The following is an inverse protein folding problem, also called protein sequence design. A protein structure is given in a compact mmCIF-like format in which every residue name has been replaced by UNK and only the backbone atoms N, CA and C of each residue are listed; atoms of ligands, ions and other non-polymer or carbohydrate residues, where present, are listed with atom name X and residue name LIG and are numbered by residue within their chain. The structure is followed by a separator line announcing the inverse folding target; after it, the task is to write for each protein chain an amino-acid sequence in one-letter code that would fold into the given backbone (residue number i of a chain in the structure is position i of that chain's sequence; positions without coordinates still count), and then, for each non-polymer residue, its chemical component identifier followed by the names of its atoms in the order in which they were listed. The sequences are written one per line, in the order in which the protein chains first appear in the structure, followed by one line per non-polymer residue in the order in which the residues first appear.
data_IF_361820516378
#
_entry.id   IF_361820516378
#
_cell.length_a   1.000
_cell.length_b   1.000
_cell.length_c   1.000
_cell.angle_alpha   90.00
_cell.angle_beta   90.00
_cell.angle_gamma   90.00
#
_symmetry.space_group_name_H-M   'P 1'
#
loop_
_entity.id
_entity.type
_entity.pdbx_description
1 polymer ?
#
# COMPACT_ATOMS: atom_id res chain seq x y z
N UNK A 1 -34.05 60.31 8.57
CA UNK A 1 -34.89 58.71 8.67
C UNK A 1 -35.53 58.64 7.37
N UNK A 2 -34.90 57.54 7.18
CA UNK A 2 -35.19 57.07 5.39
C UNK A 2 -34.91 55.68 5.41
N UNK A 3 -36.06 54.66 5.27
CA UNK A 3 -36.52 53.62 5.73
C UNK A 3 -35.76 53.40 3.81
N UNK A 4 -34.40 52.54 3.43
CA UNK A 4 -34.58 52.05 2.40
C UNK A 4 -35.62 51.03 2.18
N UNK A 5 -36.29 50.55 1.11
CA UNK A 5 -37.74 49.75 0.77
C UNK A 5 -36.72 48.51 0.22
N UNK A 6 -36.40 47.33 1.13
CA UNK A 6 -35.90 46.31 -0.11
C UNK A 6 -36.71 45.93 -1.07
N UNK A 7 -36.17 45.67 -1.99
CA UNK A 7 -36.64 45.02 -3.77
C UNK A 7 -37.41 43.71 -2.88
N UNK A 8 -38.46 43.40 -3.57
CA UNK A 8 -39.15 41.74 -2.85
C UNK A 8 -38.43 40.99 -3.87
N UNK A 9 -38.00 39.74 -2.96
CA UNK A 9 -37.36 39.02 -3.22
C UNK A 9 -38.50 38.24 -4.33
N UNK A 10 -37.54 37.47 -5.18
CA UNK A 10 -38.43 36.90 -6.68
C UNK A 10 -39.16 35.63 -5.68
N UNK A 11 -40.21 35.03 -6.20
CA UNK A 11 -40.60 34.13 -5.77
C UNK A 11 -40.11 32.31 -5.92
N UNK A 12 -39.45 31.88 -4.72
CA UNK A 12 -38.55 31.00 -4.93
C UNK A 12 -39.27 29.45 -6.13
N UNK A 13 -38.95 29.52 -7.03
CA UNK A 13 -39.28 28.56 -7.76
C UNK A 13 -39.06 27.35 -7.10
N UNK A 14 -40.41 26.35 -6.94
CA UNK A 14 -40.23 25.00 -6.61
C UNK A 14 -40.30 23.85 -7.28
N UNK A 15 -39.52 22.67 -7.11
CA UNK A 15 -39.45 21.83 -8.06
C UNK A 15 -40.89 21.37 -8.95
N UNK A 16 -42.05 21.54 -8.33
CA UNK A 16 -43.17 21.24 -9.14
C UNK A 16 -43.68 22.51 -9.87
N UNK A 17 -42.78 23.58 -10.07
CA UNK A 17 -42.95 24.77 -11.26
C UNK A 17 -42.28 24.03 -12.32
N UNK A 18 -41.19 23.87 -12.07
CA UNK A 18 -40.15 23.26 -12.87
C UNK A 18 -40.71 21.97 -13.55
N UNK A 19 -41.77 21.79 -13.15
CA UNK A 19 -42.11 20.00 -14.27
C UNK A 19 -43.35 21.05 -15.33
N UNK A 20 -43.35 22.38 -15.11
CA UNK A 20 -44.63 22.77 -15.62
C UNK A 20 -43.57 24.13 -16.83
N UNK A 21 -42.40 23.98 -16.77
CA UNK A 21 -41.40 25.09 -17.36
C UNK A 21 -41.52 24.19 -19.04
N UNK A 22 -41.54 25.29 -20.05
CA UNK A 22 -40.85 24.71 -21.17
C UNK A 22 -39.80 24.34 -21.21
N UNK A 23 -39.30 23.57 -22.01
CA UNK A 23 -37.61 22.91 -22.62
C UNK A 23 -36.90 24.35 -22.27
N UNK A 24 -37.15 25.72 -22.92
CA UNK A 24 -35.91 26.39 -23.22
C UNK A 24 -36.13 27.35 -21.73
N UNK A 25 -37.12 27.96 -20.76
CA UNK A 25 -37.11 28.31 -19.61
C UNK A 25 -36.43 27.68 -18.48
N UNK A 26 -36.39 25.58 -18.68
CA UNK A 26 -35.93 24.96 -17.84
C UNK A 26 -34.27 25.09 -18.26
N UNK A 27 -34.40 25.23 -18.75
CA UNK A 27 -32.58 25.25 -19.50
C UNK A 27 -31.96 27.03 -18.32
N UNK A 28 -33.13 28.00 -18.96
CA UNK A 28 -32.00 29.01 -18.83
C UNK A 28 -32.10 28.74 -17.14
N UNK A 29 -33.15 28.28 -16.23
CA UNK A 29 -33.29 28.51 -14.56
C UNK A 29 -31.75 27.67 -14.50
N UNK A 30 -31.95 26.45 -14.88
CA UNK A 30 -30.01 25.66 -14.87
C UNK A 30 -29.05 26.20 -14.98
N UNK A 31 -28.91 27.10 -16.24
CA UNK A 31 -27.79 28.20 -16.10
C UNK A 31 -27.67 29.20 -14.91
N UNK A 32 -28.22 29.46 -14.53
CA UNK A 32 -28.45 30.10 -13.68
C UNK A 32 -28.53 29.15 -11.91
N UNK A 33 -28.73 28.34 -12.00
CA UNK A 33 -29.21 27.91 -10.51
C UNK A 33 -28.89 26.63 -10.15
N UNK A 34 -28.51 26.08 -9.10
CA UNK A 34 -27.70 24.94 -9.17
C UNK A 34 -28.92 23.87 -8.71
N UNK A 35 -29.22 22.71 -9.02
CA UNK A 35 -30.16 21.86 -9.50
C UNK A 35 -30.35 21.05 -7.69
N UNK A 36 -29.15 21.38 -7.10
CA UNK A 36 -29.63 21.07 -5.20
C UNK A 36 -29.93 22.24 -4.35
N UNK A 37 -30.14 23.32 -5.21
CA UNK A 37 -30.97 24.15 -4.13
C UNK A 37 -32.21 23.78 -4.64
N UNK A 38 -32.93 23.12 -4.86
CA UNK A 38 -34.49 22.83 -5.30
C UNK A 38 -35.01 22.56 -4.29
N UNK A 39 -35.92 23.68 -3.88
CA UNK A 39 -37.16 22.86 -2.44
C UNK A 39 -38.12 21.98 -3.19
N UNK A 40 -38.65 21.17 -2.10
CA UNK A 40 -39.72 20.50 -2.60
C UNK A 40 -39.65 19.47 -3.50
N UNK A 41 -38.57 18.74 -3.87
CA UNK A 41 -38.06 17.71 -4.55
C UNK A 41 -38.39 16.40 -3.96
N UNK A 42 -38.17 16.45 -2.46
CA UNK A 42 -39.03 15.50 -2.02
C UNK A 42 -40.50 15.36 -1.86
N UNK A 43 -41.57 16.08 -2.03
CA UNK A 43 -43.11 16.65 -2.13
C UNK A 43 -43.42 16.12 -3.08
N UNK A 44 -42.66 15.30 -4.52
CA UNK A 44 -43.02 15.16 -5.70
C UNK A 44 -43.18 13.51 -5.88
N UNK A 45 -44.01 13.00 -6.75
CA UNK A 45 -44.17 11.40 -6.65
C UNK A 45 -43.55 10.78 -7.24
N UNK A 46 -43.56 9.51 -7.21
CA UNK A 46 -42.26 9.03 -7.64
C UNK A 46 -42.50 9.15 -9.54
N UNK A 47 -43.21 9.50 -10.12
CA UNK A 47 -43.67 9.79 -11.34
C UNK A 47 -43.30 11.28 -11.90
N UNK A 48 -43.42 11.80 -10.63
CA UNK A 48 -43.27 13.47 -11.14
C UNK A 48 -41.24 13.97 -10.85
N UNK A 49 -40.46 12.88 -10.27
CA UNK A 49 -39.23 12.61 -10.25
C UNK A 49 -38.93 12.33 -11.26
N UNK A 50 -39.47 11.26 -11.78
CA UNK A 50 -39.08 10.23 -13.10
C UNK A 50 -39.48 11.47 -13.96
N UNK A 51 -40.32 12.28 -14.91
CA UNK A 51 -40.46 12.90 -15.50
C UNK A 51 -39.73 14.79 -15.63
N UNK A 52 -39.24 14.83 -14.08
CA UNK A 52 -38.66 16.18 -13.81
C UNK A 52 -36.99 15.50 -14.43
N UNK A 53 -36.68 14.50 -13.84
CA UNK A 53 -35.65 13.99 -14.36
C UNK A 53 -34.93 13.46 -15.73
N UNK A 54 -36.21 13.52 -16.47
CA UNK A 54 -36.22 13.23 -17.76
C UNK A 54 -36.11 14.56 -18.34
N UNK A 55 -36.79 15.70 -18.12
CA UNK A 55 -36.75 16.73 -18.80
C UNK A 55 -35.43 17.31 -17.99
N UNK A 56 -34.78 16.99 -17.36
CA UNK A 56 -33.83 17.89 -16.93
C UNK A 56 -32.67 17.43 -17.96
N UNK A 57 -32.78 15.97 -18.32
CA UNK A 57 -31.75 15.08 -19.26
C UNK A 57 -31.95 16.20 -20.47
N UNK A 58 -32.89 16.02 -20.92
CA UNK A 58 -33.59 16.53 -22.20
C UNK A 58 -33.09 18.27 -22.38
N UNK A 59 -33.27 18.59 -21.32
CA UNK A 59 -33.16 19.84 -21.52
C UNK A 59 -31.16 20.19 -21.16
N UNK A 60 -30.31 19.44 -20.44
CA UNK A 60 -29.07 18.95 -20.61
C UNK A 60 -28.45 18.48 -22.37
N UNK A 61 -28.87 19.66 -23.79
CA UNK A 61 -28.11 19.21 -24.89
C UNK A 61 -26.91 20.18 -24.37
N UNK A 62 -25.76 19.18 -24.11
CA UNK A 62 -24.61 19.77 -24.18
C UNK A 62 -24.57 20.62 -25.17
N UNK A 63 -23.74 21.62 -25.27
CA UNK A 63 -23.34 22.54 -26.27
C UNK A 63 -22.02 21.87 -26.98
N UNK A 64 -22.50 21.23 -27.72
CA UNK A 64 -21.47 20.81 -28.68
C UNK A 64 -19.76 21.43 -29.14
N UNK A 65 -20.33 22.50 -29.51
CA UNK A 65 -18.93 23.42 -29.10
C UNK A 65 -18.18 23.69 -27.81
N UNK A 66 -19.21 23.48 -26.80
CA UNK A 66 -18.39 24.11 -25.29
C UNK A 66 -17.45 22.65 -24.76
N UNK A 67 -17.85 21.40 -25.40
CA UNK A 67 -17.99 19.79 -25.04
C UNK A 67 -16.60 19.36 -26.38
N UNK A 68 -16.50 20.03 -27.37
CA UNK A 68 -15.54 20.34 -28.68
C UNK A 68 -14.51 21.11 -27.87
N UNK A 69 -14.58 22.68 -27.25
CA UNK A 69 -13.36 22.72 -27.01
C UNK A 69 -13.41 22.66 -25.47
N UNK A 70 -13.88 22.01 -24.63
CA UNK A 70 -13.06 21.37 -23.11
C UNK A 70 -12.27 20.08 -23.73
N UNK A 71 -12.65 19.21 -24.72
CA UNK A 71 -12.36 18.25 -25.32
C UNK A 71 -10.68 18.57 -26.00
N UNK A 72 -10.99 19.24 -26.96
CA UNK A 72 -10.02 20.13 -27.62
C UNK A 72 -8.80 20.92 -26.75
N UNK A 73 -9.57 21.44 -26.00
CA UNK A 73 -8.30 21.85 -24.70
C UNK A 73 -7.67 20.87 -23.95
N UNK A 74 -8.29 19.72 -23.50
CA UNK A 74 -7.89 18.72 -23.00
C UNK A 74 -6.98 17.74 -23.94
N UNK A 75 -6.73 17.73 -25.21
CA UNK A 75 -6.08 17.34 -26.20
C UNK A 75 -5.01 18.14 -26.74
N UNK A 76 -4.76 19.51 -26.55
CA UNK A 76 -3.82 20.26 -26.92
C UNK A 76 -2.82 21.00 -26.03
N UNK A 77 -3.81 20.38 -24.35
CA UNK A 77 -2.51 20.37 -23.14
C UNK A 77 -1.38 19.02 -23.29
N UNK A 78 -0.44 19.61 -23.63
CA UNK A 78 0.72 18.77 -23.65
C UNK A 78 0.92 18.09 -22.22
N UNK A 79 0.53 17.20 -22.20
CA UNK A 79 0.74 16.37 -20.76
C UNK A 79 1.86 16.26 -20.34
N UNK A 80 2.47 16.91 -19.87
CA UNK A 80 3.59 16.64 -19.16
C UNK A 80 2.38 16.71 -17.44
N UNK A 81 1.97 15.57 -17.52
CA UNK A 81 1.77 14.48 -16.54
C UNK A 81 2.84 13.96 -15.98
N UNK A 82 3.51 15.55 -15.77
CA UNK A 82 4.76 14.86 -14.46
C UNK A 82 3.76 14.39 -12.97
N UNK A 83 3.54 13.50 -13.11
CA UNK A 83 2.88 12.67 -11.96
C UNK A 83 3.79 12.85 -10.26
N UNK A 84 4.95 13.70 -11.25
CA UNK A 84 5.63 14.13 -9.66
C UNK A 84 4.90 15.31 -8.99
N UNK A 85 4.02 15.87 -9.75
CA UNK A 85 3.05 16.74 -9.65
C UNK A 85 1.72 16.07 -8.89
N UNK A 86 1.73 16.24 -7.08
CA UNK A 86 0.13 15.79 -6.90
C UNK A 86 -0.99 16.83 -7.39
N UNK A 87 -2.04 15.70 -7.90
CA UNK A 87 -3.39 15.93 -7.88
C UNK A 87 -3.61 17.17 -6.85
N UNK A 88 -4.02 18.29 -7.48
CA UNK A 88 -5.30 19.45 -6.36
C UNK A 88 -6.09 18.92 -6.30
N UNK A 89 -6.22 17.90 -5.41
CA UNK A 89 -7.79 18.16 -4.38
C UNK A 89 -8.69 19.61 -4.83
N UNK A 90 -9.89 19.55 -5.44
CA UNK A 90 -10.71 20.54 -4.86
C UNK A 90 -10.63 21.05 -3.36
N UNK A 91 -10.59 21.92 -2.76
CA UNK A 91 -11.33 22.68 -2.04
C UNK A 91 -12.63 22.42 -1.47
N UNK A 92 -12.85 21.24 -0.66
CA UNK A 92 -14.21 21.23 -0.21
C UNK A 92 -14.02 21.70 0.93
N UNK A 93 -14.97 22.84 1.11
CA UNK A 93 -14.93 23.17 3.01
C UNK A 93 -15.15 22.37 3.80
N UNK A 94 -14.67 22.28 4.80
CA UNK A 94 -14.78 21.13 5.62
C UNK A 94 -15.80 21.39 6.70
N UNK A 95 -16.91 20.76 6.54
CA UNK A 95 -17.68 20.71 7.93
C UNK A 95 -17.32 19.81 8.94
N UNK A 96 -16.41 20.28 9.94
CA UNK A 96 -15.76 19.70 10.66
C UNK A 96 -16.63 18.59 11.66
N UNK A 97 -16.64 17.29 11.29
CA UNK A 97 -17.48 16.66 12.42
C UNK A 97 -16.53 16.02 13.18
N UNK A 98 -16.78 15.86 14.54
CA UNK A 98 -15.78 15.08 15.27
C UNK A 98 -15.62 13.68 14.55
N UNK A 99 -14.22 12.73 15.24
CA UNK A 99 -14.17 11.62 14.53
C UNK A 99 -15.07 10.95 15.76
N UNK A 100 -16.12 9.70 15.29
CA UNK A 100 -16.42 8.93 16.32
C UNK A 100 -15.37 8.12 16.90
N UNK A 101 -15.40 8.51 18.59
CA UNK A 101 -13.81 7.45 19.12
C UNK A 101 -14.01 6.28 18.92
N UNK A 102 -14.49 5.35 18.23
CA UNK A 102 -14.57 3.94 18.11
C UNK A 102 -13.55 3.96 16.84
N UNK A 103 -13.26 4.71 16.03
CA UNK A 103 -12.47 4.77 14.66
C UNK A 103 -10.98 4.95 15.24
N UNK A 104 -11.06 5.79 16.19
CA UNK A 104 -9.66 6.67 16.77
C UNK A 104 -8.85 5.29 17.39
N UNK A 105 -9.72 4.56 18.20
CA UNK A 105 -9.27 3.50 19.22
C UNK A 105 -8.78 2.18 18.29
N UNK A 106 -9.46 1.89 17.27
CA UNK A 106 -9.15 0.98 16.29
C UNK A 106 -7.39 1.28 15.95
N UNK A 107 -7.25 2.18 14.82
CA UNK A 107 -6.63 2.85 14.46
C UNK A 107 -4.85 2.47 15.43
N UNK A 108 -5.03 3.16 16.30
CA UNK A 108 -4.04 3.17 18.01
C UNK A 108 -4.33 1.50 18.42
N UNK A 109 -4.97 0.80 18.31
CA UNK A 109 -4.68 -0.74 18.67
C UNK A 109 -3.79 -1.17 17.25
N UNK A 110 -3.91 -0.57 16.32
CA UNK A 110 -3.53 -1.43 14.97
C UNK A 110 -2.02 -0.89 14.84
N UNK A 111 -1.56 0.12 15.13
CA UNK A 111 -0.30 1.42 15.24
C UNK A 111 0.77 0.15 16.46
N UNK A 112 -0.19 -0.10 17.83
CA UNK A 112 0.13 -1.14 18.76
C UNK A 112 0.56 -2.15 18.41
N UNK A 113 -0.22 -3.39 17.82
CA UNK A 113 0.19 -4.01 16.94
C UNK A 113 1.07 -4.30 16.07
N UNK A 114 1.20 -3.49 15.33
CA UNK A 114 2.14 -3.45 14.14
C UNK A 114 3.79 -3.26 15.19
N UNK A 115 3.84 -2.31 16.22
CA UNK A 115 5.25 -2.27 16.79
C UNK A 115 5.10 -3.44 17.63
N UNK A 116 4.37 -4.22 18.25
CA UNK A 116 4.34 -5.20 18.92
C UNK A 116 5.16 -6.61 18.11
N UNK A 117 4.36 -6.47 16.85
CA UNK A 117 5.33 -7.53 15.73
C UNK A 117 6.24 -7.07 14.89
N UNK A 118 7.01 -5.77 15.82
CA UNK A 118 8.08 -5.26 15.01
C UNK A 118 8.13 -4.27 13.63
N UNK A 119 6.94 -4.65 13.61
CA UNK A 119 6.58 -3.19 12.21
C UNK A 119 6.76 -1.95 12.20
N UNK A 120 6.90 -0.75 11.51
CA UNK A 120 7.37 0.45 11.69
C UNK A 120 6.15 0.76 11.29
N UNK A 121 5.30 1.84 12.09
CA UNK A 121 4.36 2.88 11.50
C UNK A 121 4.72 3.93 11.18
N UNK A 122 4.34 4.56 10.36
CA UNK A 122 4.69 5.71 9.38
C UNK A 122 4.84 7.16 10.35
N UNK A 123 3.90 7.15 11.46
CA UNK A 123 4.22 7.91 12.27
C UNK A 123 3.37 7.67 13.51
N UNK A 124 3.33 9.32 14.60
CA UNK A 124 2.28 8.82 15.16
C UNK A 124 1.21 9.17 15.22
N UNK A 125 -0.01 8.98 15.98
CA UNK A 125 -1.16 9.57 15.80
C UNK A 125 -1.41 10.69 15.34
N UNK A 126 -1.22 11.97 16.05
CA UNK A 126 -0.69 12.98 16.26
C UNK A 126 -0.51 13.82 14.61
N UNK A 127 0.57 12.92 14.43
CA UNK A 127 1.59 13.51 12.93
C UNK A 127 0.21 12.87 11.81
N UNK A 128 -0.51 12.03 12.15
CA UNK A 128 -1.68 12.34 11.16
C UNK A 128 -2.72 13.44 11.40
N UNK A 129 -3.01 13.43 12.58
CA UNK A 129 -4.18 14.86 12.73
C UNK A 129 -3.33 15.98 12.30
N UNK A 130 -2.32 16.14 12.26
CA UNK A 130 -1.83 17.49 11.41
C UNK A 130 -1.52 17.55 10.03
N UNK A 131 -1.63 16.12 9.75
CA UNK A 131 -1.53 16.10 7.96
C UNK A 131 -2.92 16.32 7.80
N UNK A 132 -3.97 15.82 8.25
CA UNK A 132 -5.35 16.10 8.22
C UNK A 132 -5.92 17.37 8.26
N UNK A 133 -4.98 18.09 9.45
CA UNK A 133 -5.57 19.90 9.39
C UNK A 133 -4.23 20.60 8.35
N UNK A 134 -3.53 19.75 7.63
CA UNK A 134 -2.51 20.73 6.94
C UNK A 134 -2.37 19.43 5.39
N UNK A 135 -2.85 19.19 4.90
CA UNK A 135 -2.62 18.59 3.79
C UNK A 135 -1.37 18.90 3.03
N UNK A 136 -1.36 19.84 2.58
CA UNK A 136 -0.17 20.74 1.92
C UNK A 136 1.34 20.47 2.33
N UNK A 137 1.52 20.20 3.25
CA UNK A 137 2.24 19.98 4.62
C UNK A 137 3.31 18.55 4.52
N UNK A 138 2.22 17.92 3.89
CA UNK A 138 2.27 16.15 4.15
C UNK A 138 3.59 15.42 4.58
N UNK A 139 3.54 14.48 4.99
CA UNK A 139 4.47 13.75 4.45
C UNK A 139 4.55 12.31 3.52
N UNK A 140 4.89 12.37 2.78
CA UNK A 140 4.98 11.56 1.76
C UNK A 140 4.92 9.81 2.12
N UNK A 141 5.14 9.39 3.19
CA UNK A 141 4.96 8.37 4.37
C UNK A 141 3.63 8.29 4.32
N UNK A 142 3.09 9.35 4.89
CA UNK A 142 1.52 8.96 5.23
C UNK A 142 0.78 8.53 3.48
N UNK A 143 1.22 9.69 2.74
CA UNK A 143 0.23 8.91 1.58
C UNK A 143 0.42 7.69 0.69
N UNK A 144 1.49 7.46 0.77
CA UNK A 144 1.53 5.96 0.56
C UNK A 144 0.86 4.76 1.33
N UNK A 145 -0.03 5.32 1.91
CA UNK A 145 -1.18 4.75 2.64
C UNK A 145 -2.64 4.55 2.33
N UNK A 146 -2.79 5.73 1.53
CA UNK A 146 -4.05 6.35 1.14
C UNK A 146 -4.35 5.48 0.35
N UNK A 147 -5.88 5.32 -0.11
CA UNK A 147 -6.25 4.30 -0.95
C UNK A 147 -6.87 4.66 -1.90
N UNK A 148 -7.61 6.19 -1.95
CA UNK A 148 -7.75 6.28 -2.62
C UNK A 148 -7.58 7.20 -4.01
N UNK A 149 -7.92 6.34 -5.37
CA UNK A 149 -7.25 7.23 -6.70
C UNK A 149 -8.27 8.89 -6.68
N UNK A 150 -7.05 9.77 -8.00
CA UNK A 150 -7.49 10.62 -7.67
C UNK A 150 -9.07 11.06 -8.23
N UNK A 151 -10.06 10.06 -8.67
CA UNK A 151 -11.32 10.05 -8.82
C UNK A 151 -12.32 10.11 -7.02
N UNK A 152 -11.90 9.40 -6.17
CA UNK A 152 -12.77 9.51 -5.29
C UNK A 152 -11.50 9.58 -3.78
N UNK A 153 -11.17 11.04 -3.85
CA UNK A 153 -10.39 10.96 -2.89
C UNK A 153 -10.88 12.17 -2.08
N UNK A 154 -11.33 11.59 -0.99
CA UNK A 154 -12.29 12.31 0.15
C UNK A 154 -11.61 12.17 1.31
N UNK A 155 -10.78 12.59 1.41
CA UNK A 155 -9.18 12.58 2.03
C UNK A 155 -8.95 12.33 3.68
N UNK A 156 -10.77 13.00 4.09
CA UNK A 156 -11.31 13.02 5.76
C UNK A 156 -11.36 11.48 6.08
N UNK A 157 -11.97 10.64 5.28
CA UNK A 157 -12.29 9.25 5.34
C UNK A 157 -10.97 8.30 5.57
N UNK A 158 -9.90 8.32 4.48
CA UNK A 158 -8.84 7.73 3.56
C UNK A 158 -8.04 8.13 5.22
N UNK A 159 -7.78 9.16 5.74
CA UNK A 159 -6.73 8.98 7.11
C UNK A 159 -6.96 8.59 8.51
N UNK A 160 -8.06 7.65 8.59
CA UNK A 160 -8.85 7.29 9.56
C UNK A 160 -8.33 5.54 9.56
N UNK A 161 -7.68 5.15 8.80
CA UNK A 161 -7.39 3.62 8.43
C UNK A 161 -5.62 3.48 7.85
N UNK A 162 -4.73 4.66 8.25
CA UNK A 162 -3.80 4.12 7.90
C UNK A 162 -3.11 3.47 8.48
N UNK A 163 -2.90 3.11 9.87
CA UNK A 163 -2.44 2.47 10.37
C UNK A 163 -3.16 0.67 10.34
N UNK A 164 -4.19 0.37 10.15
CA UNK A 164 -5.12 -0.65 9.93
C UNK A 164 -4.53 -0.99 8.53
N UNK A 165 -4.62 -0.26 7.53
CA UNK A 165 -3.72 -1.09 6.39
C UNK A 165 -2.57 -1.20 5.97
N UNK A 166 -1.37 -0.54 7.30
CA UNK A 166 -0.39 -0.72 7.39
C UNK A 166 -0.11 -2.12 8.38
N UNK A 167 -0.78 -2.45 9.07
CA UNK A 167 -1.09 -3.23 9.93
C UNK A 167 -1.42 -4.40 8.95
N UNK A 168 -2.48 -4.90 7.90
CA UNK A 168 -2.87 -5.72 7.36
C UNK A 168 -2.14 -5.75 6.05
N UNK A 169 -0.86 -5.02 5.22
CA UNK A 169 -0.32 -4.90 4.78
C UNK A 169 1.26 -5.87 5.01
N UNK A 170 1.36 -5.70 6.40
CA UNK A 170 2.39 -5.92 7.40
C UNK A 170 1.94 -7.84 7.65
N UNK A 171 0.91 -8.19 7.89
CA UNK A 171 0.27 -9.64 7.84
C UNK A 171 0.85 -10.10 6.73
N UNK A 172 0.22 -9.25 5.79
CA UNK A 172 0.95 -10.11 4.31
C UNK A 172 1.62 -10.38 3.66
N UNK A 173 2.84 -9.51 4.27
CA UNK A 173 4.27 -9.66 4.29
C UNK A 173 4.68 -10.81 4.97
N UNK A 174 3.92 -10.78 6.68
CA UNK A 174 4.44 -12.03 7.21
C UNK A 174 4.07 -13.11 6.88
N UNK A 175 2.55 -13.56 6.42
CA UNK A 175 2.78 -14.63 5.96
C UNK A 175 3.54 -14.78 4.90
N UNK A 176 3.78 -14.27 3.67
CA UNK A 176 4.70 -14.29 2.63
C UNK A 176 6.11 -14.66 2.93
N UNK A 177 6.77 -14.28 4.32
CA UNK A 177 8.01 -14.51 4.90
C UNK A 177 8.16 -15.86 5.67
N UNK A 178 6.96 -16.50 5.73
CA UNK A 178 6.69 -17.83 6.28
C UNK A 178 6.51 -19.12 5.35
N UNK A 179 5.91 -18.39 4.33
CA UNK A 179 5.32 -19.29 2.86
C UNK A 179 6.87 -19.12 2.09
N UNK A 180 7.96 -18.52 2.34
CA UNK A 180 8.89 -18.51 1.42
C UNK A 180 10.11 -19.59 2.31
N UNK A 181 9.86 -19.71 3.62
CA UNK A 181 10.25 -21.24 4.35
C UNK A 181 10.17 -22.02 4.53
N UNK A 182 8.39 -22.09 3.91
CA UNK A 182 8.22 -23.68 4.08
C UNK A 182 8.56 -24.59 3.09
N UNK A 183 9.58 -25.58 3.59
CA UNK A 183 10.01 -26.19 2.52
C UNK A 183 8.93 -27.20 1.94
N UNK A 184 9.78 -27.69 0.78
CA UNK A 184 8.82 -28.82 -0.14
C UNK A 184 8.33 -30.26 0.54
N UNK A 185 9.17 -30.22 1.68
CA UNK A 185 8.68 -31.79 2.67
C UNK A 185 7.87 -32.05 3.84
N UNK A 186 6.51 -30.92 3.50
CA UNK A 186 5.88 -31.48 4.64
C UNK A 186 6.05 -30.62 5.83
N UNK A 187 6.72 -29.75 6.27
CA UNK A 187 6.83 -29.35 7.82
C UNK A 187 6.00 -28.13 7.70
N UNK A 188 4.71 -28.52 7.93
CA UNK A 188 3.06 -27.41 7.63
C UNK A 188 3.46 -26.69 9.21
N UNK A 189 4.19 -27.20 9.97
CA UNK A 189 4.28 -26.23 11.00
C UNK A 189 4.26 -24.55 11.27
N UNK A 190 5.12 -24.26 9.81
CA UNK A 190 5.40 -22.59 9.75
C UNK A 190 4.13 -22.25 9.46
N UNK A 191 2.73 -22.54 9.16
CA UNK A 191 1.80 -22.22 8.48
C UNK A 191 1.06 -22.25 9.84
N UNK A 192 1.07 -22.93 10.99
CA UNK A 192 0.41 -23.04 11.95
C UNK A 192 0.48 -22.08 12.77
N UNK A 193 1.70 -22.25 12.96
CA UNK A 193 2.30 -20.73 13.83
C UNK A 193 1.96 -19.23 13.58
N UNK A 194 1.97 -19.57 11.84
CA UNK A 194 1.75 -17.64 11.54
C UNK A 194 0.57 -18.06 11.58
N UNK A 195 -0.23 -18.61 11.21
CA UNK A 195 -2.11 -18.57 12.18
C UNK A 195 -2.36 -18.11 13.52
N UNK A 196 -1.60 -18.29 14.29
CA UNK A 196 -1.55 -18.48 15.88
C UNK A 196 -1.08 -17.32 16.09
N UNK A 197 0.07 -16.61 15.51
CA UNK A 197 0.43 -15.37 15.90
C UNK A 197 -0.40 -13.97 15.28
N UNK A 198 -1.04 -14.46 14.10
CA UNK A 198 -1.78 -13.70 13.61
C UNK A 198 -3.40 -13.84 14.32
N UNK A 199 -3.93 -14.67 14.47
CA UNK A 199 -5.12 -15.01 15.34
C UNK A 199 -5.08 -14.03 16.99
N UNK A 200 -3.55 -14.15 17.83
CA UNK A 200 -3.34 -13.75 18.88
C UNK A 200 -3.34 -12.03 18.93
N UNK A 201 -2.69 -11.63 17.93
CA UNK A 201 -3.37 -10.22 17.24
C UNK A 201 -4.43 -9.57 16.95
N UNK A 202 -5.19 -10.20 16.20
CA UNK A 202 -6.67 -9.67 16.21
C UNK A 202 -7.48 -10.16 17.21
N UNK A 203 -6.97 -11.15 18.46
CA UNK A 203 -8.02 -11.14 19.36
C UNK A 203 -7.21 -10.08 20.42
N UNK A 204 -5.82 -9.73 20.17
CA UNK A 204 -5.59 -7.94 21.14
C UNK A 204 -6.52 -7.11 20.48
N UNK A 205 -6.55 -6.96 19.25
CA UNK A 205 -7.66 -5.72 18.74
C UNK A 205 -8.50 -6.25 19.28
N UNK A 206 -9.52 -7.56 18.75
CA UNK A 206 -11.24 -7.18 19.19
C UNK A 206 -11.37 -7.23 20.90
N UNK A 207 -10.50 -7.40 21.45
CA UNK A 207 -9.89 -7.31 22.84
C UNK A 207 -10.27 -5.68 23.33
N UNK A 208 -9.37 -5.26 22.52
CA UNK A 208 -8.92 -3.56 22.84
C UNK A 208 -9.94 -3.00 22.64
N UNK A 209 -11.14 -3.09 21.49
CA UNK A 209 -12.29 -2.43 21.53
C UNK A 209 -13.48 -2.95 22.11
N UNK A 210 -13.56 -4.06 23.40
CA UNK A 210 -14.40 -4.61 24.16
C UNK A 210 -15.53 -5.23 23.27
N UNK A 211 -14.60 -5.79 22.30
CA UNK A 211 -15.72 -7.47 21.64
C UNK A 211 -15.32 -8.27 22.14
N UNK A 212 -15.00 -8.50 23.49
CA UNK A 212 -15.09 -9.62 24.06
C UNK A 212 -15.94 -11.29 23.66
N UNK A 213 -17.25 -10.68 23.62
CA UNK A 213 -18.30 -11.77 23.12
C UNK A 213 -17.98 -12.27 22.01
N UNK A 214 -17.17 -11.02 20.84
CA UNK A 214 -17.00 -12.10 19.55
C UNK A 214 -15.97 -12.73 19.43
N UNK A 215 -15.23 -12.76 20.40
CA UNK A 215 -13.51 -13.05 20.60
C UNK A 215 -14.21 -14.45 21.32
N UNK A 216 -15.03 -14.66 22.13
CA UNK A 216 -15.61 -15.79 23.12
C UNK A 216 -16.34 -16.94 22.30
N UNK A 217 -16.98 -16.11 21.00
CA UNK A 217 -18.14 -17.14 20.22
C UNK A 217 -17.20 -18.21 20.08
N UNK A 218 -17.37 -19.19 19.13
CA UNK A 218 -17.31 -20.70 18.47
C UNK A 218 -16.71 -20.78 17.36
N UNK A 219 -17.13 -19.69 16.87
CA UNK A 219 -16.95 -18.95 15.03
C UNK A 219 -15.66 -18.69 14.95
N UNK A 220 -15.42 -17.53 16.11
CA UNK A 220 -14.37 -16.37 15.94
C UNK A 220 -13.17 -17.21 15.13
N UNK A 221 -12.33 -18.14 15.76
CA UNK A 221 -11.14 -19.27 15.21
C UNK A 221 -11.39 -19.30 13.55
N UNK A 222 -12.26 -20.02 13.25
CA UNK A 222 -13.02 -19.90 11.80
C UNK A 222 -13.09 -18.75 11.10
N UNK A 223 -13.11 -17.87 11.55
CA UNK A 223 -14.00 -16.45 10.85
C UNK A 223 -12.15 -15.15 10.70
N UNK A 224 -11.32 -16.08 11.76
CA UNK A 224 -10.13 -15.02 11.59
C UNK A 224 -9.23 -16.42 10.61
N UNK A 225 -9.41 -17.72 10.61
CA UNK A 225 -9.19 -18.58 9.93
C UNK A 225 -9.23 -18.39 7.90
N UNK A 226 -10.59 -17.91 7.65
CA UNK A 226 -11.14 -17.51 6.66
C UNK A 226 -10.02 -15.95 6.31
N UNK A 227 -10.20 -15.30 6.98
CA UNK A 227 -9.62 -13.99 6.88
C UNK A 227 -8.25 -14.30 6.62
N UNK A 228 -7.17 -14.56 7.49
CA UNK A 228 -5.84 -15.23 7.12
C UNK A 228 -5.84 -16.27 5.75
N UNK A 229 -6.64 -17.22 5.21
CA UNK A 229 -6.95 -17.72 4.29
C UNK A 229 -6.91 -16.90 2.92
N UNK A 230 -8.02 -16.33 3.36
CA UNK A 230 -7.81 -14.67 1.97
C UNK A 230 -6.64 -13.83 1.65
N UNK A 231 -5.96 -13.42 3.20
CA UNK A 231 -4.44 -12.72 3.13
C UNK A 231 -3.66 -14.14 2.18
N UNK A 232 -3.49 -14.93 2.36
CA UNK A 232 -2.35 -16.17 1.87
C UNK A 232 -2.29 -16.16 0.53
N UNK A 233 -3.92 -16.08 -0.53
CA UNK A 233 -3.98 -16.04 -1.54
C UNK A 233 -3.04 -15.53 -2.73
N UNK A 234 -1.93 -14.58 -1.76
CA UNK A 234 -1.41 -13.40 -2.21
C UNK A 234 0.57 -14.61 -2.20
N UNK A 235 0.47 -15.88 -2.86
CA UNK A 235 1.67 -16.43 -2.61
C UNK A 235 2.87 -16.04 -3.28
N UNK A 236 4.11 -15.16 -2.90
CA UNK A 236 5.10 -14.99 -3.48
C UNK A 236 5.42 -16.05 -4.24
N UNK A 237 5.82 -16.94 -3.93
CA UNK A 237 6.65 -18.37 -4.45
C UNK A 237 6.47 -19.09 -5.59
N UNK A 238 6.85 -18.81 -7.00
CA UNK A 238 6.35 -20.40 -7.55
C UNK A 238 6.39 -21.15 -7.35
N UNK A 239 5.97 -22.44 -7.21
CA UNK A 239 6.33 -23.45 -6.07
C UNK A 239 7.37 -24.04 -6.01
N UNK A 240 7.89 -23.59 -7.06
CA UNK A 240 9.83 -24.69 -7.10
C UNK A 240 10.48 -23.86 -7.06
N UNK A 241 10.78 -22.78 -6.28
CA UNK A 241 12.09 -22.13 -6.36
C UNK A 241 12.49 -21.94 -4.81
N UNK A 242 13.68 -22.79 -4.69
CA UNK A 242 14.23 -22.77 -3.30
C UNK A 242 14.42 -21.52 -2.40
N UNK A 243 14.57 -21.86 -1.13
CA UNK A 243 14.74 -20.68 -0.23
C UNK A 243 15.81 -20.34 -0.47
N UNK A 244 17.30 -20.70 -0.99
CA UNK A 244 18.38 -20.22 -1.80
C UNK A 244 18.19 -19.08 -2.53
N UNK A 245 17.46 -19.66 -3.47
CA UNK A 245 17.09 -18.86 -4.56
C UNK A 245 16.07 -17.32 -4.39
N UNK A 246 15.29 -17.68 -3.39
CA UNK A 246 14.87 -16.55 -2.56
C UNK A 246 15.57 -15.52 -1.89
N UNK A 247 16.49 -15.91 -1.25
CA UNK A 247 17.27 -15.59 -0.33
C UNK A 247 18.39 -14.67 -1.55
N UNK A 248 18.85 -14.95 -2.41
CA UNK A 248 19.50 -14.54 -3.28
C UNK A 248 18.98 -13.46 -4.33
N UNK A 249 17.56 -13.57 -4.59
CA UNK A 249 16.51 -12.40 -5.15
C UNK A 249 16.53 -11.77 -4.17
N UNK A 250 16.75 -11.54 -3.22
CA UNK A 250 16.33 -10.53 -2.22
C UNK A 250 17.26 -9.75 -1.94
N UNK A 251 18.49 -10.75 -1.81
CA UNK A 251 19.95 -9.75 -1.92
C UNK A 251 20.28 -8.93 -3.38
N UNK A 252 20.03 -9.43 -4.00
CA UNK A 252 19.92 -8.79 -5.52
C UNK A 252 19.36 -7.05 -5.50
N UNK A 253 18.09 -7.76 -4.69
CA UNK A 253 16.90 -6.59 -5.07
C UNK A 253 17.49 -5.36 -4.21
N UNK A 254 18.08 -6.00 -2.97
CA UNK A 254 18.60 -5.02 -2.05
C UNK A 254 19.87 -4.40 -2.07
N UNK A 255 20.62 -5.10 -3.19
CA UNK A 255 21.94 -4.25 -3.16
C UNK A 255 21.64 -3.25 -3.93
N UNK A 256 20.68 -2.97 -4.70
CA UNK A 256 20.36 -1.43 -5.58
C UNK A 256 20.73 -0.34 -4.63
N UNK A 257 20.14 -0.56 -3.33
CA UNK A 257 19.97 0.36 -1.43
C UNK A 257 21.22 0.99 -1.35
N UNK A 258 22.15 0.22 -1.88
CA UNK A 258 24.11 0.51 -1.17
C UNK A 258 24.20 0.26 0.65
N UNK A 259 23.45 -0.30 1.43
CA UNK A 259 23.35 -0.51 2.64
C UNK A 259 24.48 -1.09 3.16
N UNK A 260 25.44 -0.42 4.21
CA UNK A 260 26.66 -0.93 4.46
C UNK A 260 26.44 -2.13 4.86
N UNK A 261 25.79 -2.44 6.10
CA UNK A 261 25.69 -3.68 6.91
C UNK A 261 25.21 -4.76 5.88
N UNK A 262 25.68 -5.84 6.42
CA UNK A 262 25.62 -6.71 5.71
C UNK A 262 24.38 -7.31 6.04
N UNK A 263 23.52 -8.15 5.49
CA UNK A 263 22.42 -9.03 5.61
C UNK A 263 22.24 -10.13 5.57
N UNK A 264 22.03 -11.04 6.66
CA UNK A 264 21.40 -11.93 7.45
C UNK A 264 20.16 -12.64 7.45
N UNK A 265 19.94 -13.48 6.03
CA UNK A 265 18.27 -14.47 6.44
C UNK A 265 18.25 -15.11 6.79
N UNK A 266 17.52 -15.53 8.42
CA UNK A 266 17.58 -17.39 8.60
C UNK A 266 16.45 -17.60 8.49
N UNK A 267 16.62 -18.84 8.05
CA UNK A 267 15.16 -20.04 7.67
C UNK A 267 14.32 -20.24 8.75
N UNK A 268 14.40 -20.13 10.28
CA UNK A 268 13.63 -19.92 11.03
C UNK A 268 12.88 -18.05 11.57
N UNK A 269 12.19 -17.85 10.91
CA UNK A 269 11.64 -16.24 11.00
C UNK A 269 11.79 -15.71 12.13
N UNK A 270 11.72 -16.51 13.17
CA UNK A 270 11.79 -16.09 14.75
C UNK A 270 13.09 -16.22 15.33
N UNK A 271 14.37 -16.54 14.57
CA UNK A 271 15.46 -15.87 14.81
C UNK A 271 16.05 -14.64 14.05
N UNK A 272 15.26 -14.37 13.29
CA UNK A 272 15.82 -12.80 11.73
C UNK A 272 15.42 -11.88 12.88
N UNK A 273 16.32 -11.10 12.97
CA UNK A 273 16.52 -9.75 13.56
C UNK A 273 15.79 -8.63 12.88
N UNK A 274 15.78 -7.72 13.78
CA UNK A 274 15.06 -6.28 13.37
C UNK A 274 15.40 -6.09 11.70
N UNK A 275 16.65 -5.93 11.82
CA UNK A 275 17.35 -5.14 10.35
C UNK A 275 17.32 -6.10 8.80
N UNK A 276 17.24 -7.25 8.92
CA UNK A 276 17.21 -8.92 8.11
C UNK A 276 15.46 -8.69 7.72
N UNK A 277 14.80 -8.58 8.77
CA UNK A 277 13.14 -8.08 8.69
C UNK A 277 13.01 -7.17 7.97
N UNK A 278 13.23 -6.06 8.40
CA UNK A 278 13.06 -4.68 7.46
C UNK A 278 13.76 -4.77 6.17
N UNK A 279 14.75 -5.21 5.98
CA UNK A 279 15.40 -5.66 4.27
C UNK A 279 14.49 -6.47 3.39
N UNK A 280 14.19 -7.77 4.53
CA UNK A 280 12.95 -8.39 3.36
C UNK A 280 11.66 -7.90 3.45
N UNK A 281 11.08 -7.12 4.03
CA UNK A 281 10.32 -6.01 3.87
C UNK A 281 10.09 -5.45 2.64
N UNK A 282 11.91 -4.70 2.80
CA UNK A 282 11.86 -3.93 1.55
C UNK A 282 11.96 -4.42 0.31
N UNK A 283 11.88 -5.83 -0.09
CA UNK A 283 12.07 -6.79 -1.22
C UNK A 283 10.70 -6.72 -1.05
N UNK A 284 10.12 -6.91 -0.13
CA UNK A 284 8.57 -7.57 -0.06
C UNK A 284 7.48 -6.50 -1.21
N UNK A 285 8.16 -5.29 -0.73
CA UNK A 285 7.65 -4.07 -1.02
C UNK A 285 7.91 -3.38 -2.56
N UNK A 286 9.13 -3.72 -2.68
CA UNK A 286 9.34 -3.50 -4.37
C UNK A 286 9.46 -4.75 -5.11
N UNK A 287 8.95 -5.52 -4.71
CA UNK A 287 8.10 -7.07 -5.49
C UNK A 287 7.03 -6.68 -5.95
N UNK A 288 6.15 -6.13 -5.06
CA UNK A 288 4.91 -5.09 -5.30
C UNK A 288 4.45 -4.17 -6.33
N UNK A 289 5.75 -3.34 -6.39
CA UNK A 289 5.52 -2.06 -6.71
C UNK A 289 6.11 -2.81 -8.05
N UNK A 290 7.32 -3.27 -8.45
CA UNK A 290 7.83 -3.93 -10.00
C UNK A 290 6.27 -4.83 -10.47
N UNK A 291 5.55 -5.56 -9.90
CA UNK A 291 4.38 -6.30 -11.00
C UNK A 291 2.82 -5.01 -10.59
N UNK A 292 2.96 -4.01 -10.05
CA UNK A 292 2.36 -3.43 -10.27
C UNK A 292 2.66 -2.11 -11.44
N UNK A 293 3.22 -1.97 -11.28
CA UNK A 293 4.47 -0.95 -12.28
C UNK A 293 4.21 -1.89 -13.97
N UNK A 294 4.85 -2.98 -13.85
CA UNK A 294 4.40 -3.75 -15.12
C UNK A 294 3.17 -4.23 -15.52
N UNK A 295 2.14 -3.70 -14.76
CA UNK A 295 0.81 -3.84 -14.97
C UNK A 295 0.18 -2.53 -15.90
N UNK A 296 0.83 -1.47 -14.75
CA UNK A 296 0.81 -0.09 -15.57
C UNK A 296 1.45 0.33 -16.69
N UNK A 297 2.37 -0.57 -17.52
CA UNK A 297 3.45 -0.12 -18.69
C UNK A 297 2.53 -1.27 -19.36
N UNK A 298 2.12 -2.19 -18.88
CA UNK A 298 1.25 -3.08 -20.38
C UNK A 298 0.07 -2.68 -20.29
N UNK A 299 -0.59 -1.96 -19.50
CA UNK A 299 -1.96 -0.69 -20.12
C UNK A 299 -1.46 -0.01 -21.00
N UNK A 300 -0.37 0.81 -20.77
CA UNK A 300 0.21 2.24 -21.51
C UNK A 300 -0.26 2.40 -22.84
N UNK A 301 0.64 1.24 -24.10
CA UNK A 301 0.06 1.04 -25.77
C UNK A 301 -2.06 1.64 -25.79
N UNK A 302 -2.77 0.79 -24.80
CA UNK A 302 -4.05 1.14 -25.10
C UNK A 302 -4.57 2.95 -24.78
N UNK A 303 -4.04 2.98 -23.94
CA UNK A 303 -4.26 4.26 -23.39
C UNK A 303 -3.96 5.28 -24.09
N UNK A 304 -2.98 5.34 -24.77
CA UNK A 304 -2.06 6.37 -25.39
C UNK A 304 -3.12 5.87 -26.84
N UNK A 305 -3.42 4.65 -27.32
CA UNK A 305 -4.24 4.64 -28.74
C UNK A 305 -5.66 5.05 -28.45
N UNK A 306 -5.85 5.00 -27.33
CA UNK A 306 -7.47 5.56 -26.84
C UNK A 306 -7.58 7.39 -26.64
N UNK A 307 -6.16 7.62 -26.82
CA UNK A 307 -6.42 9.08 -26.72
C UNK A 307 -5.79 9.85 -27.82
N UNK A 308 -5.10 9.02 -28.52
CA UNK A 308 -4.97 9.22 -29.80
C UNK A 308 -6.44 9.08 -30.72
N UNK A 309 -6.75 8.55 -30.50
CA UNK A 309 -8.52 8.21 -31.27
C UNK A 309 -9.66 9.27 -30.98
N UNK A 310 -9.04 9.98 -29.70
CA UNK A 310 -9.84 10.60 -29.59
C UNK A 310 -9.62 12.40 -29.95
N UNK A 311 -8.42 12.47 -30.62
CA UNK A 311 -7.85 13.71 -30.84
C UNK A 311 -8.34 13.61 -31.93
N UNK A 312 -8.24 12.48 -32.72
CA UNK A 312 -8.98 12.29 -34.17
C UNK A 312 -10.52 12.30 -34.52
N UNK A 313 -11.18 11.88 -33.61
CA UNK A 313 -12.71 12.28 -33.61
C UNK A 313 -13.23 13.66 -33.29
N UNK A 314 -12.74 14.24 -32.61
CA UNK A 314 -12.96 15.51 -32.34
C UNK A 314 -12.61 16.49 -33.51
N UNK A 315 -12.06 16.14 -34.48
CA UNK A 315 -11.58 16.80 -35.81
C UNK A 315 -12.62 16.31 -36.55
N UNK A 316 -13.85 15.42 -36.49
CA UNK A 316 -14.94 15.16 -37.51
C UNK A 316 -15.80 16.03 -37.06
N UNK A 317 -16.79 15.92 -38.41
CA UNK A 317 -17.94 16.66 -38.14
C UNK A 317 -19.20 16.09 -37.77
N UNK A 318 -19.86 16.99 -37.15
CA UNK A 318 -21.24 16.84 -36.45
C UNK A 318 -22.02 15.18 -36.46
N UNK A 319 -22.43 14.94 -37.53
CA UNK A 319 -22.44 13.32 -37.83
C UNK A 319 -22.42 12.85 -37.38
N UNK A 320 -20.94 12.40 -36.29
CA UNK A 320 -20.43 11.22 -35.54
C UNK A 320 -20.92 11.12 -34.44
N UNK A 321 -22.02 11.62 -33.91
CA UNK A 321 -22.33 11.41 -32.41
C UNK A 321 -22.59 10.03 -32.21
N UNK A 322 -22.46 8.95 -32.78
CA UNK A 322 -22.46 7.46 -32.26
C UNK A 322 -21.14 6.55 -32.46
N UNK A 323 -20.39 7.64 -33.40
CA UNK A 323 -19.09 7.33 -33.62
C UNK A 323 -18.12 7.76 -32.52
N UNK A 324 -18.39 8.71 -31.29
CA UNK A 324 -18.15 9.46 -30.66
C UNK A 324 -18.45 8.82 -29.42
N UNK A 325 -19.77 7.99 -29.33
CA UNK A 325 -19.69 7.16 -28.14
C UNK A 325 -19.38 5.99 -28.18
N UNK A 326 -18.66 5.62 -29.19
CA UNK A 326 -18.08 4.20 -29.45
C UNK A 326 -16.35 4.64 -28.89
N UNK A 327 -16.14 5.91 -29.31
CA UNK A 327 -14.76 5.99 -28.97
C UNK A 327 -14.61 6.67 -27.68
N UNK A 328 -15.61 7.07 -26.90
CA UNK A 328 -15.72 7.65 -25.50
C UNK A 328 -15.83 6.16 -24.65
N UNK A 329 -16.71 5.37 -24.92
CA UNK A 329 -16.43 4.00 -24.24
C UNK A 329 -15.21 3.00 -24.22
N UNK A 330 -14.68 3.43 -25.61
CA UNK A 330 -13.15 2.87 -25.65
C UNK A 330 -12.55 3.55 -24.84
N UNK A 331 -12.56 4.74 -24.54
CA UNK A 331 -11.49 5.72 -24.04
C UNK A 331 -11.86 5.54 -22.47
N UNK A 332 -13.05 5.32 -22.04
CA UNK A 332 -13.29 5.08 -20.36
C UNK A 332 -13.06 3.43 -20.17
N UNK A 333 -12.74 3.00 -20.88
CA UNK A 333 -12.33 0.96 -20.75
C UNK A 333 -10.46 1.09 -20.69
N UNK A 334 -10.15 1.73 -21.67
CA UNK A 334 -8.79 1.94 -21.14
C UNK A 334 -8.13 3.28 -20.58
N UNK A 335 -8.49 4.29 -20.29
CA UNK A 335 -8.36 5.65 -19.37
C UNK A 335 -8.50 4.90 -18.08
N UNK A 336 -9.15 4.23 -17.50
CA UNK A 336 -9.66 4.26 -16.36
C UNK A 336 -8.42 2.67 -15.49
N UNK A 337 -8.26 2.08 -16.50
CA UNK A 337 -7.85 0.73 -15.85
C UNK A 337 -5.75 1.22 -15.57
N UNK A 338 -5.81 2.09 -16.64
CA UNK A 338 -4.22 2.66 -17.05
C UNK A 338 -4.46 3.62 -15.82
N UNK A 339 -5.05 4.69 -15.52
CA UNK A 339 -5.11 5.66 -14.59
C UNK A 339 -5.05 5.07 -13.12
N UNK A 340 -5.66 3.87 -12.93
CA UNK A 340 -6.02 3.03 -11.56
C UNK A 340 -4.58 2.42 -11.16
N UNK A 341 -4.00 1.18 -12.41
CA UNK A 341 -2.54 0.69 -12.34
C UNK A 341 -1.81 1.68 -12.03
N UNK A 342 -1.72 2.97 -13.53
CA UNK A 342 -0.30 3.60 -12.60
C UNK A 342 -0.06 4.04 -11.27
N UNK A 343 -1.47 4.80 -10.26
CA UNK A 343 -1.41 5.44 -9.10
C UNK A 343 -0.96 4.57 -8.21
N UNK A 344 -1.58 3.23 -8.29
CA UNK A 344 -1.36 2.30 -7.56
C UNK A 344 0.24 1.43 -7.24
N UNK A 345 0.35 1.83 -8.52
CA UNK A 345 2.20 1.70 -8.80
C UNK A 345 3.07 3.12 -8.41
N UNK A 346 2.76 3.95 -8.49
CA UNK A 346 2.52 5.35 -7.90
C UNK A 346 2.94 5.41 -5.90
N UNK A 347 1.66 5.07 -5.27
CA UNK A 347 1.28 4.71 -4.09
C UNK A 347 2.26 3.99 -3.66
N UNK A 348 2.54 2.63 -4.32
CA UNK A 348 3.19 1.74 -3.94
C UNK A 348 4.87 2.06 -3.76
N UNK A 349 5.31 2.67 -4.62
CA UNK A 349 6.68 3.40 -4.74
C UNK A 349 7.18 4.17 -3.49
N UNK A 350 6.06 4.94 -3.45
CA UNK A 350 6.53 5.61 -2.23
C UNK A 350 5.92 4.92 -0.89
N UNK A 351 5.78 3.78 -0.76
CA UNK A 351 6.20 2.76 0.56
C UNK A 351 7.03 2.39 0.03
N UNK A 352 7.90 2.34 -1.20
CA UNK A 352 9.31 1.77 -1.32
C UNK A 352 10.55 2.42 -0.63
N UNK A 353 10.30 3.99 -0.90
CA UNK A 353 11.06 4.83 -0.79
C UNK A 353 10.98 5.11 0.49
N UNK A 354 10.13 5.05 1.35
CA UNK A 354 9.60 5.53 2.68
C UNK A 354 10.78 3.97 3.49
N UNK A 355 10.52 2.62 2.74
CA UNK A 355 11.27 2.09 4.03
C UNK A 355 12.98 1.88 3.48
N UNK A 356 12.84 2.47 2.26
CA UNK A 356 14.11 2.72 2.17
C UNK A 356 15.23 3.44 2.98
N UNK A 357 14.08 5.11 2.94
CA UNK A 357 14.63 6.12 4.26
C UNK A 357 14.40 5.03 5.73
N UNK A 358 13.62 4.06 6.12
CA UNK A 358 13.62 3.43 7.49
C UNK A 358 14.65 3.18 7.69
N UNK A 359 15.58 2.12 6.68
CA UNK A 359 16.78 1.09 6.78
C UNK A 359 17.79 2.06 6.98
N UNK A 360 18.10 3.14 5.79
CA UNK A 360 19.16 4.21 6.32
C UNK A 360 19.20 4.87 7.90
N UNK A 361 18.08 5.23 8.20
CA UNK A 361 17.80 5.52 9.83
C UNK A 361 17.95 4.53 10.58
N UNK A 362 17.70 3.43 10.34
CA UNK A 362 18.12 2.06 11.29
C UNK A 362 19.33 1.96 11.21
N UNK A 363 20.10 1.58 10.15
CA UNK A 363 21.50 1.66 9.86
C UNK A 363 22.50 2.77 10.95
N UNK A 364 21.67 4.04 10.67
CA UNK A 364 23.24 4.78 11.17
C UNK A 364 22.71 4.67 12.76
N UNK A 365 21.12 4.61 13.07
CA UNK A 365 20.92 4.34 14.61
C UNK A 365 21.78 3.11 15.38
N UNK A 366 21.70 2.02 14.49
CA UNK A 366 22.45 0.69 14.87
C UNK A 366 24.59 1.02 14.85
N UNK A 367 24.55 1.74 14.06
CA UNK A 367 25.58 1.69 13.88
C UNK A 367 26.56 3.21 15.10
N UNK A 368 25.26 3.52 15.64
CA UNK A 368 25.89 4.76 16.66
C UNK A 368 25.67 4.26 17.94
N UNK A 369 25.04 3.23 18.43
CA UNK A 369 24.94 2.59 19.00
C UNK A 369 26.14 1.51 19.61
N UNK A 370 26.81 1.01 18.05
CA UNK A 370 27.96 0.38 18.32
C UNK A 370 29.18 1.17 19.02
N UNK A 371 29.47 2.30 18.33
CA UNK A 371 30.60 3.44 18.64
C UNK A 371 30.09 3.94 20.06
N UNK A 372 29.04 3.92 20.61
CA UNK A 372 29.03 4.18 21.72
C UNK A 372 29.39 3.18 22.59
N UNK A 373 28.99 1.75 22.80
CA UNK A 373 29.57 0.79 23.51
C UNK A 373 31.03 0.84 23.46
N UNK A 374 31.30 1.12 22.22
CA UNK A 374 32.91 1.10 22.21
C UNK A 374 33.75 2.38 23.08
N UNK A 375 33.60 3.20 22.94
CA UNK A 375 33.61 4.66 24.00
C UNK A 375 33.27 4.16 25.49
N UNK A 376 32.15 3.43 25.77
CA UNK A 376 32.13 3.32 27.37
C UNK A 376 32.86 1.58 27.92
N UNK A 377 33.87 1.29 27.15
CA UNK A 377 34.44 0.06 27.33
C UNK A 377 35.38 0.54 29.00
N UNK A 378 34.89 0.40 29.98
CA UNK A 378 36.36 1.10 30.66
C UNK A 378 37.49 0.63 30.28
N UNK A 379 38.33 1.92 30.74
CA UNK A 379 40.23 1.33 30.70
C UNK A 379 40.73 0.43 32.35
N UNK A 380 39.64 -0.42 32.38
CA UNK A 380 40.53 -1.47 33.73
C UNK A 380 41.12 -2.13 32.91
N UNK A 381 42.65 -2.10 32.55
CA UNK A 381 43.35 -3.05 31.92
C UNK A 381 44.42 -2.85 32.11
N UNK A 382 45.38 -1.41 32.76
CA UNK A 382 46.53 -1.29 32.60
C UNK A 382 46.99 -0.53 33.70
N UNK A 383 47.16 -1.36 34.95
CA UNK A 383 46.90 -0.81 36.54
C UNK A 383 47.72 -1.87 37.34
N UNK A 384 48.73 -2.50 36.83
CA UNK A 384 49.45 -3.08 37.99
C UNK A 384 50.70 -4.39 37.31
N UNK A 385 51.73 -4.31 37.27
CA UNK A 385 52.66 -4.93 37.04
C UNK A 385 54.20 -4.34 36.57
N UNK A 386 54.63 -3.65 37.77
CA UNK A 386 56.10 -3.55 37.44
C UNK A 386 56.27 -3.73 38.94
N UNK A 387 57.11 -4.98 39.75
CA UNK A 387 58.00 -4.62 40.85
C UNK A 387 58.67 -5.86 40.13
N UNK A 388 60.41 -5.59 39.80
CA UNK A 388 61.34 -7.29 39.64
C UNK A 388 61.57 -7.75 40.62
N UNK A 389 61.95 -8.57 40.86
CA UNK A 389 63.13 -9.31 41.72
C UNK A 389 63.22 -10.52 42.54
N UNK A 390 64.38 -11.57 41.53
CA UNK A 390 64.82 -12.69 42.51
C UNK A 390 64.69 -13.95 41.82
N UNK A 391 64.80 -14.73 40.87
CA UNK A 391 65.60 -16.07 40.77
C UNK A 391 66.53 -16.56 41.44
N UNK A 392 66.90 -18.22 42.14
CA UNK A 392 66.21 -19.16 41.70
C UNK A 392 66.07 -20.03 41.83
N UNK A 393 65.85 -21.38 41.68
CA UNK A 393 66.40 -22.78 41.43
C UNK A 393 65.83 -24.00 41.03
N UNK A 394 66.30 -25.26 40.25
CA UNK A 394 66.16 -26.34 40.30
C UNK A 394 65.01 -27.10 39.53
N UNK A 395 65.44 -27.46 38.07
CA UNK A 395 65.36 -28.69 37.56
C UNK A 395 65.69 -29.02 38.22
N UNK A 396 64.92 -30.95 37.90
CA UNK A 396 65.04 -31.45 36.65
C UNK A 396 63.90 -32.41 36.38
N UNK A 397 63.58 -33.09 35.00
CA UNK A 397 63.45 -34.28 34.31
C UNK A 397 63.05 -35.28 34.69
N UNK A 398 61.92 -35.39 33.26
CA UNK A 398 61.90 -36.94 32.79
C UNK A 398 60.90 -36.70 31.39
N UNK A 399 60.91 -36.94 30.15
CA UNK A 399 61.05 -38.22 29.32
C UNK A 399 59.18 -38.73 29.58
N UNK A 400 58.91 -39.20 28.31
CA UNK A 400 58.74 -39.44 27.12
C UNK A 400 57.81 -39.50 26.28
N UNK A 401 57.65 -39.14 24.98
CA UNK A 401 57.37 -40.13 23.67
C UNK A 401 55.98 -41.37 23.72
N UNK A 402 55.39 -40.51 22.85
CA UNK A 402 54.96 -42.30 22.43
C UNK A 402 53.73 -41.01 21.29
N UNK A 403 53.72 -40.90 19.70
CA UNK A 403 53.94 -42.00 18.33
C UNK A 403 52.74 -42.69 18.45
N UNK A 404 51.71 -42.59 17.65
CA UNK A 404 50.69 -43.25 17.05
C UNK A 404 50.16 -42.86 15.67
N UNK A 405 50.48 -43.80 14.42
CA UNK A 405 50.11 -43.27 13.05
C UNK A 405 48.73 -43.66 12.85
N UNK A 406 48.36 -42.70 11.98
CA UNK A 406 47.51 -43.24 10.36
C UNK A 406 47.06 -44.84 10.35
N UNK A 407 45.66 -44.48 10.25
CA UNK A 407 45.28 -45.54 9.10
C UNK A 407 43.71 -44.53 8.18
N UNK A 408 44.32 -45.00 6.79
CA UNK A 408 43.27 -45.00 5.99
C UNK A 408 42.27 -45.66 5.48
N UNK A 409 40.77 -45.18 5.55
CA UNK A 409 40.02 -46.49 4.48
C UNK A 409 39.60 -45.74 3.48
N UNK A 410 39.80 -45.57 1.96
CA UNK A 410 39.44 -45.58 1.04
C UNK A 410 38.54 -47.11 0.50
N UNK A 411 37.05 -46.66 0.52
CA UNK A 411 36.21 -47.45 -0.18
C UNK A 411 35.32 -47.17 -1.35
N UNK A 412 35.79 -47.48 -2.58
CA UNK A 412 35.15 -47.19 -3.72
C UNK A 412 34.00 -48.09 -4.16
N UNK A 413 33.02 -47.40 -5.00
CA UNK A 413 32.21 -48.08 -6.16
C UNK A 413 30.94 -48.45 -6.08
N UNK A 414 29.98 -48.25 -6.43
CA UNK A 414 29.04 -48.66 -7.70
C UNK A 414 28.63 -47.62 -8.23
N UNK A 415 28.71 -47.47 -9.16
CA UNK A 415 27.79 -47.39 -10.93
C UNK A 415 26.75 -47.80 -11.09
N UNK A 416 25.72 -47.90 -10.81
CA UNK A 416 24.49 -48.52 -11.92
C UNK A 416 24.07 -48.09 -12.52
N UNK A 417 24.07 -47.85 -14.29
CA UNK A 417 23.97 -47.28 -15.49
C UNK A 417 22.55 -48.05 -15.29
N UNK A 418 21.01 -47.21 -15.29
CA UNK A 418 19.63 -48.22 -16.29
C UNK A 418 19.69 -47.55 -17.11
N UNK A 419 19.85 -48.39 -18.22
CA UNK A 419 18.98 -48.22 -20.11
C UNK A 419 18.05 -48.44 -19.73
N UNK A 420 17.73 -46.87 -20.62
CA UNK A 420 16.43 -46.77 -22.04
C UNK A 420 15.25 -47.70 -22.12
N UNK A 421 14.32 -47.31 -21.71
CA UNK A 421 13.47 -48.32 -23.05
C UNK A 421 12.18 -47.13 -23.59
N UNK A 422 12.56 -46.97 -24.48
CA UNK A 422 11.34 -46.47 -25.24
C UNK A 422 10.66 -47.66 -25.63
N UNK A 423 9.13 -47.32 -26.46
CA UNK A 423 8.28 -47.77 -27.63
C UNK A 423 6.89 -48.02 -26.74
N UNK A 424 5.72 -48.21 -27.59
CA UNK A 424 5.01 -47.09 -28.94
C UNK A 424 3.78 -47.11 -28.68
N UNK A 425 3.17 -45.76 -29.19
CA UNK A 425 2.50 -46.13 -30.11
C UNK A 425 1.06 -44.16 -30.20
#
# INVERSE_FOLDING_TARGET
MSLTQSKPQDPAVNAADLLTYDNRRLRQFLKEHDINSLRGVLKLSKTERSQLAEKIRDSKQFDANELSQRLADAAATPSRYTFNEYPRSPTESTGHSPLPDSTRDYEDLCRQELVEDHGHPVGTEQELLQVCDQPETSCNAIHAWLSDGPATETGARELRTVFSRQLERWWEFRISQWNNRADDHGERDGGKIAFAAYLGAKTRIYKGLGAEQLVSDESYEDTILRQWQALSAFRQRPEEQSFAAYKDTVRMRIGRHQFKRGWQMEKDVRQQDGWATLLEYLNFETRHWEQLHARAESLQPAFFEARRLLSEGLNAAQAERDACKNIVAAIREAVGPYLKAQYAAYRQKLRVDWVVELAHKMETEMSRHTKKRRLEKPLLGKAKRRVAGAHPASCPKRTERSTGTRQSARLAGLRLASTSRDLPK
#
